data_IF_117417055207
#
_entry.id   IF_117417055207
#
_cell.length_a   1.000
_cell.length_b   1.000
_cell.length_c   1.000
_cell.angle_alpha   90.00
_cell.angle_beta   90.00
_cell.angle_gamma   90.00
#
_symmetry.space_group_name_H-M   'P 1'
#
loop_
_entity.id
_entity.type
_entity.pdbx_description
1 polymer ?
#
# COMPACT_ATOMS: atom_id res chain seq x y z
N UNK A 1 14.02 17.86 -16.09
CA UNK A 1 15.55 18.33 -16.16
C UNK A 1 15.64 19.50 -15.39
N UNK A 2 15.10 20.48 -16.18
CA UNK A 2 15.65 22.18 -16.01
C UNK A 2 15.21 22.60 -14.61
N UNK A 3 13.99 22.03 -14.18
CA UNK A 3 13.61 22.80 -12.88
C UNK A 3 14.18 21.91 -11.72
N UNK A 4 14.57 20.71 -11.77
CA UNK A 4 15.47 19.83 -10.86
C UNK A 4 16.47 20.65 -10.58
N UNK A 5 17.33 20.83 -11.36
CA UNK A 5 18.29 21.19 -11.94
C UNK A 5 18.55 23.19 -11.11
N UNK A 6 17.33 23.79 -11.08
CA UNK A 6 17.21 24.98 -10.80
C UNK A 6 16.75 25.11 -9.27
N UNK A 7 16.16 24.27 -8.68
CA UNK A 7 15.90 23.74 -7.50
C UNK A 7 17.06 23.41 -6.73
N UNK A 8 18.12 23.04 -7.19
CA UNK A 8 19.40 22.34 -6.54
C UNK A 8 20.24 23.86 -7.02
N UNK A 9 20.11 24.20 -7.58
CA UNK A 9 21.07 25.53 -8.09
C UNK A 9 20.78 27.28 -6.89
N UNK A 10 19.11 26.79 -6.53
CA UNK A 10 18.97 27.75 -5.72
C UNK A 10 19.00 27.51 -4.42
N UNK A 11 19.41 25.95 -3.83
CA UNK A 11 19.34 25.78 -2.76
C UNK A 11 18.24 24.85 -1.93
N UNK A 12 16.77 24.82 -2.85
CA UNK A 12 15.94 24.76 -2.53
C UNK A 12 16.00 22.80 -1.91
N UNK A 13 16.99 22.28 -3.00
CA UNK A 13 17.34 20.90 -2.47
C UNK A 13 18.99 21.08 -2.39
N UNK A 14 19.07 20.55 -1.16
CA UNK A 14 20.43 20.21 -1.05
C UNK A 14 21.16 18.52 -1.26
N UNK A 15 22.10 18.48 -1.64
CA UNK A 15 23.02 17.52 -1.88
C UNK A 15 23.74 16.94 -0.75
N UNK A 16 23.78 15.79 -0.01
CA UNK A 16 24.41 15.26 1.08
C UNK A 16 25.77 15.05 0.72
N UNK A 17 27.00 15.35 1.10
CA UNK A 17 27.98 15.24 1.06
C UNK A 17 28.59 14.05 1.23
N UNK A 18 28.12 12.81 2.35
CA UNK A 18 28.28 12.22 2.55
C UNK A 18 26.80 10.99 2.65
N UNK A 19 27.07 9.50 2.19
CA UNK A 19 26.17 8.36 2.29
C UNK A 19 25.65 8.69 3.71
N UNK A 20 24.35 8.74 4.19
CA UNK A 20 23.64 8.92 5.38
C UNK A 20 22.27 7.64 5.34
N UNK A 21 21.62 7.58 5.89
CA UNK A 21 21.00 6.62 6.37
C UNK A 21 19.33 8.14 7.29
N UNK A 22 18.37 8.25 6.74
CA UNK A 22 17.08 9.42 7.12
C UNK A 22 16.17 8.42 7.93
N UNK A 23 16.21 8.23 9.52
CA UNK A 23 15.20 7.95 10.18
C UNK A 23 14.07 8.87 9.58
N UNK A 24 12.63 8.29 9.85
CA UNK A 24 11.77 9.23 9.24
C UNK A 24 10.25 8.70 9.84
N UNK A 25 9.93 9.33 10.67
CA UNK A 25 8.65 9.36 11.60
C UNK A 25 7.14 9.76 10.68
N UNK A 26 6.41 9.02 10.90
CA UNK A 26 5.02 9.62 10.60
C UNK A 26 3.99 9.49 11.67
N UNK A 27 3.39 10.66 12.21
CA UNK A 27 2.25 10.58 13.00
C UNK A 27 1.49 10.42 12.12
N UNK A 28 0.32 10.14 12.40
CA UNK A 28 -0.73 10.37 12.05
C UNK A 28 -2.04 9.47 12.99
N UNK A 29 -3.49 9.87 12.56
CA UNK A 29 -4.66 9.62 12.79
C UNK A 29 -5.25 8.62 11.82
N UNK A 30 -6.04 8.08 12.45
CA UNK A 30 -6.40 6.20 11.37
C UNK A 30 -7.74 7.17 11.41
N UNK A 31 -7.93 7.09 10.24
CA UNK A 31 -9.49 8.16 9.64
C UNK A 31 -10.84 7.07 10.13
N UNK A 32 -10.52 5.79 10.05
CA UNK A 32 -12.14 5.26 10.75
C UNK A 32 -12.15 4.77 12.31
N UNK A 33 -11.20 5.28 13.23
CA UNK A 33 -11.14 4.68 14.45
C UNK A 33 -10.89 6.07 15.59
N UNK A 34 -9.66 7.19 14.61
CA UNK A 34 -9.30 8.08 15.78
C UNK A 34 -8.31 7.82 16.18
N UNK A 35 -7.46 7.15 16.52
CA UNK A 35 -6.60 6.30 17.35
C UNK A 35 -5.50 6.97 16.04
N UNK A 36 -4.62 7.40 17.52
CA UNK A 36 -3.16 8.36 16.89
C UNK A 36 -1.85 7.43 17.17
N UNK A 37 -0.79 6.84 15.61
CA UNK A 37 -0.26 6.18 16.06
C UNK A 37 0.91 6.82 15.22
N UNK A 38 1.92 6.47 15.62
CA UNK A 38 3.31 6.50 14.86
C UNK A 38 3.99 5.27 13.98
N UNK A 39 4.07 5.92 12.44
CA UNK A 39 4.92 4.76 11.97
C UNK A 39 6.40 4.90 12.14
N UNK A 40 7.23 4.58 12.40
CA UNK A 40 8.97 4.37 12.36
C UNK A 40 9.63 3.73 11.46
N UNK A 41 10.26 4.43 10.43
CA UNK A 41 11.00 3.34 9.52
C UNK A 41 12.39 4.47 9.14
N UNK A 42 13.29 4.23 7.77
CA UNK A 42 14.52 5.01 7.76
C UNK A 42 14.34 4.80 6.03
N UNK A 43 14.24 6.07 5.36
CA UNK A 43 15.05 6.37 4.26
C UNK A 43 16.61 5.64 4.03
N UNK A 44 16.78 5.24 2.68
CA UNK A 44 18.06 4.93 2.03
C UNK A 44 17.70 4.46 0.72
N UNK A 45 19.04 3.82 -0.02
CA UNK A 45 19.07 3.41 -1.23
C UNK A 45 19.01 2.03 -1.04
N UNK A 46 18.79 1.29 -1.68
CA UNK A 46 18.66 -0.28 -1.69
C UNK A 46 18.90 -0.73 -3.13
N UNK A 47 19.75 -1.95 -3.36
CA UNK A 47 19.51 -2.31 -4.53
C UNK A 47 18.52 -3.35 -4.71
N UNK A 48 18.18 -2.71 -6.75
CA UNK A 48 17.47 -3.66 -7.32
C UNK A 48 17.84 -4.74 -7.53
N UNK A 49 16.79 -5.96 -7.58
CA UNK A 49 17.11 -7.53 -7.70
C UNK A 49 15.99 -8.12 -8.29
N UNK A 50 16.57 -8.57 -9.33
CA UNK A 50 14.98 -9.53 -10.02
C UNK A 50 14.35 -10.66 -8.63
N UNK A 51 12.94 -10.41 -9.04
CA UNK A 51 12.06 -11.28 -8.27
C UNK A 51 12.99 -12.80 -7.81
N UNK A 52 12.87 -13.14 -9.38
CA UNK A 52 13.87 -14.82 -8.91
C UNK A 52 15.27 -14.97 -8.23
N UNK A 53 15.69 -13.85 -7.44
CA UNK A 53 16.50 -13.98 -6.76
C UNK A 53 15.61 -14.17 -4.93
N UNK A 54 14.79 -13.92 -4.97
CA UNK A 54 14.01 -14.18 -3.55
C UNK A 54 14.62 -13.25 -2.42
N UNK A 55 15.26 -12.09 -2.87
CA UNK A 55 15.06 -11.20 -1.66
C UNK A 55 14.16 -9.99 -1.58
N UNK A 56 13.51 -9.26 -2.70
CA UNK A 56 12.57 -8.15 -2.53
C UNK A 56 11.11 -9.25 -3.10
N UNK A 57 10.05 -9.57 -2.64
CA UNK A 57 8.51 -10.08 -2.68
C UNK A 57 7.74 -8.73 -3.14
N UNK A 58 6.68 -9.54 -4.14
CA UNK A 58 5.49 -8.55 -4.21
C UNK A 58 4.43 -9.16 -3.64
N UNK A 59 3.16 -8.16 -4.02
CA UNK A 59 1.86 -9.03 -3.34
C UNK A 59 0.90 -8.41 -4.28
N UNK A 60 1.43 -7.49 -5.14
CA UNK A 60 0.39 -7.11 -6.73
C UNK A 60 1.57 -7.19 -7.85
N UNK A 61 0.46 -7.72 -9.00
CA UNK A 61 0.54 -7.05 -10.33
C UNK A 61 0.57 -5.70 -10.65
N UNK A 62 1.29 -5.38 -11.20
CA UNK A 62 2.02 -4.10 -11.64
C UNK A 62 1.15 -3.83 -13.51
N UNK A 63 0.57 -2.80 -13.37
CA UNK A 63 -0.13 -2.67 -15.11
C UNK A 63 0.97 -1.77 -16.02
N UNK A 64 0.68 -1.69 -17.41
CA UNK A 64 1.79 -1.47 -18.07
C UNK A 64 1.66 0.39 -18.28
N UNK A 65 0.49 0.34 -18.26
CA UNK A 65 0.30 2.19 -18.31
C UNK A 65 1.49 3.43 -17.35
N UNK A 66 1.21 2.96 -16.30
CA UNK A 66 1.81 3.72 -14.98
C UNK A 66 3.77 3.45 -15.29
N UNK A 67 4.05 2.22 -15.91
CA UNK A 67 5.37 2.18 -16.08
C UNK A 67 6.01 3.58 -17.00
N UNK A 68 5.20 3.43 -18.23
CA UNK A 68 5.85 4.24 -19.13
C UNK A 68 6.20 6.00 -18.92
N UNK A 69 5.29 6.28 -18.19
CA UNK A 69 5.60 7.49 -17.86
C UNK A 69 6.26 7.72 -16.90
N UNK A 70 6.59 6.73 -15.87
CA UNK A 70 7.70 7.11 -14.98
C UNK A 70 9.18 6.47 -15.53
N UNK A 71 9.21 5.95 -16.46
CA UNK A 71 10.42 5.48 -16.94
C UNK A 71 10.82 6.44 -17.84
N UNK A 72 9.75 7.26 -18.54
CA UNK A 72 10.09 8.34 -19.59
C UNK A 72 10.69 9.43 -18.26
N UNK A 73 10.05 9.79 -17.63
CA UNK A 73 10.45 10.47 -16.09
C UNK A 73 11.89 10.04 -15.87
N UNK A 74 12.75 9.00 -15.21
CA UNK A 74 13.46 8.70 -14.90
C UNK A 74 15.00 8.83 -15.93
N UNK A 75 14.13 8.33 -17.36
CA UNK A 75 15.01 9.19 -18.43
C UNK A 75 15.41 10.24 -18.64
N UNK A 76 14.51 11.29 -17.96
CA UNK A 76 14.98 12.59 -18.68
C UNK A 76 15.00 13.58 -17.51
N UNK A 77 15.24 13.17 -16.76
CA UNK A 77 15.91 13.62 -15.17
C UNK A 77 16.95 12.74 -14.45
N UNK A 78 17.27 11.71 -14.54
CA UNK A 78 17.87 10.54 -13.90
C UNK A 78 17.62 10.91 -12.58
N UNK A 79 16.63 11.10 -12.05
CA UNK A 79 16.26 10.56 -10.78
C UNK A 79 15.42 10.13 -10.17
N UNK A 80 15.22 9.85 -9.19
CA UNK A 80 13.74 8.91 -8.24
C UNK A 80 13.78 9.73 -7.20
N UNK A 81 12.40 10.65 -7.96
CA UNK A 81 11.01 11.78 -6.75
C UNK A 81 10.61 11.05 -5.94
N UNK A 82 10.17 9.60 -5.97
CA UNK A 82 9.33 8.91 -4.85
C UNK A 82 10.16 7.52 -4.42
N UNK A 83 10.10 7.12 -2.85
CA UNK A 83 10.61 6.60 -2.25
C UNK A 83 9.63 5.01 -2.82
N UNK A 84 9.92 3.89 -2.35
CA UNK A 84 9.38 2.71 -2.29
C UNK A 84 9.24 2.44 -0.99
N UNK A 85 8.19 1.90 -0.52
CA UNK A 85 7.45 1.73 1.01
C UNK A 85 7.75 0.01 0.84
N UNK A 86 9.27 -0.45 1.57
CA UNK A 86 9.30 -1.68 2.14
C UNK A 86 9.43 -2.53 3.34
N UNK A 87 8.84 -3.46 3.44
CA UNK A 87 8.72 -4.03 4.46
C UNK A 87 9.63 -4.96 5.19
N UNK A 88 10.21 -4.61 6.24
CA UNK A 88 11.31 -6.15 6.51
C UNK A 88 10.77 -6.73 8.05
N UNK A 89 11.46 -7.83 8.04
CA UNK A 89 11.32 -8.72 9.52
C UNK A 89 12.31 -7.86 10.48
N UNK A 90 11.77 -7.34 11.97
CA UNK A 90 12.81 -7.50 12.60
C UNK A 90 11.79 -7.89 14.28
N UNK A 91 11.76 -9.16 14.90
CA UNK A 91 10.94 -9.00 15.83
C UNK A 91 11.19 -8.87 17.23
N UNK A 92 12.75 -8.91 17.26
CA UNK A 92 13.28 -7.80 18.47
C UNK A 92 13.50 -6.16 18.28
N UNK A 93 12.79 -5.84 17.59
CA UNK A 93 12.30 -4.11 16.83
C UNK A 93 14.28 -3.40 16.78
N UNK A 94 15.45 -3.78 17.01
CA UNK A 94 16.58 -3.68 17.09
C UNK A 94 17.08 -2.59 15.97
N UNK A 95 16.24 -2.18 15.06
CA UNK A 95 16.43 -1.42 13.91
C UNK A 95 15.65 -0.16 14.56
N UNK A 96 14.47 -0.41 14.85
CA UNK A 96 13.74 1.02 15.28
C UNK A 96 14.08 1.71 16.84
N UNK A 97 15.08 0.97 17.52
CA UNK A 97 15.79 1.52 19.05
C UNK A 97 16.98 2.26 18.46
N UNK A 98 17.58 1.88 16.98
CA UNK A 98 18.84 3.20 16.89
C UNK A 98 17.83 4.33 16.07
N UNK A 99 16.97 3.82 15.43
CA UNK A 99 16.49 4.96 14.96
C UNK A 99 15.10 6.10 16.26
N UNK A 100 14.87 5.11 17.17
CA UNK A 100 14.47 6.54 18.44
C UNK A 100 15.48 7.00 18.87
N UNK A 101 17.20 6.11 18.87
CA UNK A 101 17.90 7.19 19.69
C UNK A 101 18.19 8.27 18.54
N UNK A 102 18.36 8.27 17.66
CA UNK A 102 18.36 9.89 16.83
C UNK A 102 17.36 10.06 17.00
N UNK A 103 15.57 9.91 17.20
CA UNK A 103 14.78 10.49 17.43
C UNK A 103 14.72 11.36 18.52
N UNK A 104 15.93 10.66 19.31
CA UNK A 104 15.88 11.83 20.68
C UNK A 104 16.40 13.36 20.02
N UNK A 105 16.95 13.51 19.04
CA UNK A 105 17.31 14.77 18.61
C UNK A 105 16.29 15.59 17.91
N UNK A 106 16.69 16.47 17.18
CA UNK A 106 15.89 17.63 16.60
C UNK A 106 16.16 17.27 15.21
N UNK A 107 14.64 17.07 14.35
CA UNK A 107 14.41 16.54 13.16
C UNK A 107 14.85 17.52 12.08
N UNK A 108 15.46 16.91 11.09
CA UNK A 108 16.47 17.97 10.34
C UNK A 108 15.61 18.69 9.15
N UNK A 109 13.90 17.30 9.25
CA UNK A 109 13.01 18.48 8.06
C UNK A 109 11.49 18.17 9.13
N UNK A 110 10.67 18.57 8.86
CA UNK A 110 9.31 18.27 9.11
C UNK A 110 8.39 19.08 8.54
N UNK A 111 6.87 18.31 8.38
CA UNK A 111 6.25 18.86 7.24
C UNK A 111 4.85 17.81 7.53
N UNK A 112 3.70 18.58 7.00
CA UNK A 112 2.43 18.48 6.98
C UNK A 112 1.77 18.13 6.53
N UNK A 113 1.16 16.84 5.91
CA UNK A 113 0.21 16.42 4.61
C UNK A 113 -0.69 16.92 4.29
N UNK A 114 -0.99 16.77 2.99
CA UNK A 114 -2.98 17.49 3.06
C UNK A 114 -3.90 16.45 3.71
N UNK A 115 -3.12 15.75 4.63
CA UNK A 115 -4.67 14.49 5.51
C UNK A 115 -3.92 14.64 6.99
N UNK A 116 -2.83 15.85 7.40
CA UNK A 116 -3.02 16.24 8.21
C UNK A 116 -1.66 15.15 9.36
N UNK A 117 -0.60 14.52 8.36
CA UNK A 117 -0.25 13.33 8.55
C UNK A 117 1.12 14.35 9.13
N UNK A 118 2.11 14.43 10.21
CA UNK A 118 3.22 14.89 10.23
C UNK A 118 4.49 13.98 10.19
N UNK A 119 5.18 14.34 9.45
CA UNK A 119 6.39 13.88 8.57
C UNK A 119 7.71 14.34 9.47
N UNK A 120 8.12 13.37 9.83
CA UNK A 120 9.96 14.19 10.79
C UNK A 120 10.72 13.34 10.10
N UNK A 121 11.85 13.84 9.53
CA UNK A 121 12.97 13.04 9.21
C UNK A 121 14.43 13.54 10.18
N UNK A 122 15.25 12.94 10.36
CA UNK A 122 16.36 12.60 10.97
C UNK A 122 17.55 12.42 10.25
N UNK A 123 18.86 12.42 10.79
CA UNK A 123 20.16 11.91 9.97
C UNK A 123 21.03 11.47 10.71
N UNK A 124 21.49 9.78 10.04
CA UNK A 124 22.59 9.25 10.79
C UNK A 124 23.63 8.87 9.86
N UNK A 125 24.39 9.86 10.24
CA UNK A 125 25.93 9.54 9.06
C UNK A 125 26.31 8.00 9.17
N UNK A 126 26.70 7.53 10.07
CA UNK A 126 27.48 6.37 11.01
C UNK A 126 25.82 5.38 10.67
N UNK A 127 25.80 4.51 9.55
CA UNK A 127 24.14 3.57 9.38
C UNK A 127 25.06 2.44 9.81
N UNK A 128 26.38 1.85 10.18
CA UNK A 128 27.32 0.95 9.69
C UNK A 128 26.00 -0.55 10.01
N UNK A 129 25.40 0.14 11.79
CA UNK A 129 24.65 -1.25 12.12
C UNK A 129 23.17 -1.36 11.55
N UNK A 130 22.76 -0.38 11.43
CA UNK A 130 21.84 -0.73 10.60
C UNK A 130 21.47 -1.23 8.89
N UNK A 131 23.24 -0.99 8.67
CA UNK A 131 23.51 -1.87 7.39
C UNK A 131 23.87 -3.76 7.55
N UNK A 132 24.53 -3.27 8.78
CA UNK A 132 24.46 -4.83 9.14
C UNK A 132 23.18 -5.44 9.17
N UNK A 133 22.39 -4.98 10.05
CA UNK A 133 20.90 -6.21 10.45
C UNK A 133 20.12 -5.79 9.30
N UNK A 134 20.23 -4.98 8.48
CA UNK A 134 18.95 -5.34 6.94
C UNK A 134 19.52 -6.15 5.91
N UNK A 135 21.07 -6.03 5.92
CA UNK A 135 21.18 -6.77 5.13
C UNK A 135 21.05 -8.74 4.40
N UNK A 136 21.15 -9.45 5.44
CA UNK A 136 20.25 -10.64 5.37
C UNK A 136 18.50 -10.47 5.20
N UNK A 137 17.90 -9.86 5.59
CA UNK A 137 16.79 -9.33 5.32
C UNK A 137 15.96 -9.30 4.12
N UNK A 138 14.74 -10.87 4.04
CA UNK A 138 13.85 -10.62 2.63
C UNK A 138 12.83 -9.12 2.93
N UNK A 139 12.63 -8.57 1.57
CA UNK A 139 12.13 -7.30 1.64
C UNK A 139 10.77 -7.67 0.85
N UNK A 140 9.40 -6.75 1.59
CA UNK A 140 8.20 -7.14 0.74
C UNK A 140 8.15 -5.29 0.85
N UNK A 141 7.63 -5.81 -0.34
CA UNK A 141 7.22 -4.23 -1.47
C UNK A 141 5.76 -3.65 -0.74
N UNK A 142 5.43 -2.98 0.29
CA UNK A 142 4.28 -2.58 0.97
C UNK A 142 3.36 -1.66 -0.08
N UNK A 143 4.34 -1.01 -1.17
CA UNK A 143 3.23 0.25 -2.05
C UNK A 143 5.11 0.66 -2.98
N UNK A 144 4.54 0.96 -4.50
CA UNK A 144 5.48 1.13 -5.58
C UNK A 144 6.35 0.10 -6.02
N UNK A 145 5.47 -1.06 -6.57
CA UNK A 145 6.08 -1.85 -7.27
C UNK A 145 5.90 -1.31 -9.02
N UNK A 146 5.67 -0.28 -9.33
CA UNK A 146 5.44 -0.23 -10.70
C UNK A 146 6.71 0.87 -10.82
N UNK A 147 7.60 1.50 -9.38
CA UNK A 147 8.37 2.16 -9.36
C UNK A 147 10.05 1.30 -9.32
N UNK A 148 9.38 0.27 -8.35
CA UNK A 148 10.32 -1.28 -8.38
C UNK A 148 10.97 -1.53 -9.55
N UNK A 149 9.27 -2.04 -10.41
CA UNK A 149 10.01 -2.15 -11.78
C UNK A 149 10.29 -1.64 -12.93
N UNK A 150 9.65 -0.27 -12.66
CA UNK A 150 10.58 0.81 -13.74
C UNK A 150 12.16 0.95 -13.22
N UNK A 151 12.67 1.31 -12.27
CA UNK A 151 13.85 1.00 -11.71
C UNK A 151 14.83 -0.41 -12.00
N UNK A 152 14.35 -1.56 -12.25
CA UNK A 152 14.82 -2.95 -12.78
C UNK A 152 15.03 -2.48 -14.49
N UNK A 153 14.07 -2.02 -15.43
CA UNK A 153 13.87 -1.52 -16.47
C UNK A 153 14.74 -0.18 -16.90
N UNK A 154 15.04 0.47 -15.79
CA UNK A 154 16.31 1.45 -16.62
C UNK A 154 17.86 0.54 -15.65
N UNK A 155 17.83 0.08 -14.86
CA UNK A 155 18.94 -0.58 -14.93
C UNK A 155 19.20 -1.52 -15.64
N UNK A 156 18.55 -1.85 -16.46
CA UNK A 156 19.08 -3.25 -17.77
C UNK A 156 19.12 -2.15 -18.93
N UNK A 157 18.83 -0.61 -18.78
CA UNK A 157 18.93 -0.03 -20.25
C UNK A 157 19.95 0.32 -19.91
N UNK A 158 20.71 0.77 -18.77
CA UNK A 158 21.78 1.27 -18.35
C UNK A 158 23.16 0.53 -17.32
N UNK A 159 23.35 -0.74 -17.80
CA UNK A 159 24.09 -1.37 -16.98
C UNK A 159 25.48 -0.96 -16.43
N UNK A 160 25.86 0.26 -17.18
CA UNK A 160 27.19 1.12 -16.63
C UNK A 160 27.24 2.29 -15.84
N UNK A 161 25.84 2.93 -15.49
CA UNK A 161 25.18 3.93 -15.10
C UNK A 161 25.61 3.76 -13.92
N UNK A 162 26.41 5.07 -12.69
CA UNK A 162 26.54 4.49 -11.74
C UNK A 162 25.29 4.61 -11.00
N UNK A 163 24.64 3.87 -10.05
CA UNK A 163 23.78 4.60 -9.33
C UNK A 163 22.58 3.69 -9.86
N UNK A 164 22.28 3.22 -10.74
CA UNK A 164 21.23 2.72 -11.79
C UNK A 164 20.77 1.21 -10.69
N UNK A 165 21.86 0.66 -10.18
CA UNK A 165 21.65 -0.23 -9.53
C UNK A 165 20.87 -0.09 -8.39
N UNK A 166 19.99 0.79 -8.29
CA UNK A 166 20.00 1.47 -6.46
C UNK A 166 18.56 1.89 -6.73
N UNK A 167 17.50 2.45 -6.22
CA UNK A 167 16.62 3.11 -6.10
C UNK A 167 16.38 3.27 -4.35
N UNK A 168 15.64 4.72 -3.97
CA UNK A 168 15.23 5.16 -3.12
C UNK A 168 14.26 4.38 -2.32
N UNK A 169 14.72 3.98 -1.07
CA UNK A 169 13.49 3.30 -0.49
C UNK A 169 13.32 3.61 1.09
N UNK A 170 11.44 3.45 1.60
CA UNK A 170 11.61 3.14 3.07
C UNK A 170 11.65 2.04 3.53
N UNK A 171 12.40 1.70 4.58
CA UNK A 171 12.49 0.63 5.23
C UNK A 171 11.30 0.54 6.47
N UNK A 172 10.30 0.02 6.44
CA UNK A 172 8.90 -0.28 7.73
C UNK A 172 9.48 -1.37 8.45
N UNK A 173 9.74 -1.55 9.80
CA UNK A 173 9.23 -3.15 9.98
C UNK A 173 8.22 -3.48 10.46
N UNK A 174 7.93 -4.98 9.95
CA UNK A 174 6.34 -5.50 10.00
C UNK A 174 5.62 -5.47 11.36
N UNK A 175 6.52 -5.29 12.39
CA UNK A 175 6.31 -5.27 14.09
C UNK A 175 5.97 -3.88 14.14
N UNK A 176 5.93 -2.76 13.57
CA UNK A 176 5.94 -1.73 13.79
C UNK A 176 4.55 -1.20 14.25
N UNK A 177 4.23 -0.91 15.53
CA UNK A 177 2.79 -0.25 15.88
C UNK A 177 1.94 0.43 14.93
N UNK A 178 2.90 1.27 13.90
CA UNK A 178 2.08 2.61 13.03
C UNK A 178 2.39 1.56 11.78
N UNK A 179 2.01 0.38 11.31
CA UNK A 179 1.65 -0.10 10.38
C UNK A 179 0.00 -0.45 10.04
N UNK A 180 -0.28 0.45 9.63
CA UNK A 180 -1.22 0.08 9.23
C UNK A 180 -2.32 -0.05 8.10
N UNK A 181 -2.70 -0.66 7.79
CA UNK A 181 -3.50 -1.21 6.01
C UNK A 181 -5.33 -1.31 6.11
N UNK A 182 -5.62 -0.32 5.63
CA UNK A 182 -7.14 0.65 5.67
C UNK A 182 -7.67 -0.48 4.26
N UNK A 183 -9.03 -0.83 4.58
CA UNK A 183 -9.85 -1.28 3.57
C UNK A 183 -9.59 -0.29 2.45
N UNK A 184 -10.27 -0.57 1.53
CA UNK A 184 -10.62 -0.33 -0.03
C UNK A 184 -11.83 -0.74 0.07
N UNK A 185 -12.86 -0.33 -0.25
CA UNK A 185 -14.37 -0.61 -0.89
C UNK A 185 -14.56 -0.65 -2.44
N UNK A 186 -15.40 -1.41 -2.65
CA UNK A 186 -15.37 -1.86 -3.49
C UNK A 186 -17.28 -0.65 -4.54
N UNK A 187 -17.29 0.19 -5.42
CA UNK A 187 -18.06 0.88 -5.75
C UNK A 187 -18.66 0.18 -7.23
N UNK A 188 -19.90 -0.45 -7.43
CA UNK A 188 -20.03 -1.63 -8.37
C UNK A 188 -21.22 -0.41 -9.13
N UNK A 189 -20.57 -0.51 -10.65
CA UNK A 189 -21.68 0.79 -11.06
C UNK A 189 -22.05 -0.09 -12.99
N UNK A 190 -23.40 0.22 -13.47
CA UNK A 190 -23.32 -0.54 -14.42
C UNK A 190 -24.11 -1.83 -14.11
N UNK A 191 -24.59 -2.24 -13.20
CA UNK A 191 -25.12 -3.75 -13.18
C UNK A 191 -26.63 -3.83 -12.50
N UNK A 192 -27.34 -4.90 -13.19
CA UNK A 192 -28.73 -4.98 -12.48
C UNK A 192 -28.63 -5.81 -10.74
N UNK A 193 -28.59 -4.96 -9.79
CA UNK A 193 -28.39 -4.92 -8.36
C UNK A 193 -29.46 -5.76 -7.47
N UNK A 194 -30.57 -5.84 -8.46
CA UNK A 194 -32.48 -6.32 -8.43
C UNK A 194 -32.13 -8.12 -7.73
N UNK A 195 -31.00 -8.67 -8.97
CA UNK A 195 -30.96 -9.74 -8.28
C UNK A 195 -29.50 -10.53 -7.93
N UNK A 196 -28.93 -9.61 -7.75
CA UNK A 196 -27.36 -9.66 -7.14
C UNK A 196 -27.65 -10.69 -5.94
N UNK A 197 -27.95 -11.00 -4.87
CA UNK A 197 -28.55 -11.60 -3.77
C UNK A 197 -29.14 -13.18 -3.75
N UNK A 198 -30.26 -13.44 -5.10
CA UNK A 198 -29.80 -14.63 -5.31
C UNK A 198 -28.80 -15.03 -6.25
N UNK A 199 -28.24 -14.21 -7.25
CA UNK A 199 -27.00 -15.04 -7.82
C UNK A 199 -25.88 -15.39 -6.32
N UNK A 200 -25.63 -14.76 -6.07
CA UNK A 200 -24.33 -14.99 -4.92
C UNK A 200 -24.82 -16.02 -3.68
N UNK A 201 -26.31 -16.11 -3.73
CA UNK A 201 -26.63 -16.81 -2.52
C UNK A 201 -26.39 -18.83 -2.51
N UNK A 202 -25.56 -19.06 -3.69
CA UNK A 202 -24.92 -20.30 -3.62
C UNK A 202 -23.60 -20.31 -3.04
N UNK A 203 -22.70 -18.93 -3.27
CA UNK A 203 -21.70 -19.23 -2.31
C UNK A 203 -21.68 -18.33 -1.08
N UNK A 204 -22.57 -17.93 -0.54
CA UNK A 204 -22.57 -17.17 0.58
C UNK A 204 -24.31 -17.49 1.33
N UNK A 205 -23.59 -17.42 2.65
CA UNK A 205 -25.06 -17.14 3.92
C UNK A 205 -25.20 -15.51 3.88
N UNK A 206 -26.52 -15.27 3.52
CA UNK A 206 -26.69 -13.34 2.89
C UNK A 206 -27.87 -13.32 4.22
N UNK A 207 -27.41 -12.55 5.42
CA UNK A 207 -28.73 -11.90 5.70
C UNK A 207 -28.76 -10.10 5.59
N UNK A 208 -30.07 -9.71 6.20
CA UNK A 208 -30.61 -8.18 5.61
C UNK A 208 -29.95 -7.76 7.12
N UNK A 209 -28.89 -6.51 7.32
CA UNK A 209 -28.86 -5.65 8.53
C UNK A 209 -28.94 -4.52 8.60
N UNK A 210 -29.38 -3.79 9.75
CA UNK A 210 -29.72 -2.92 9.79
C UNK A 210 -28.98 -1.44 10.22
N UNK A 211 -27.57 -2.17 10.87
CA UNK A 211 -26.04 -0.77 10.66
C UNK A 211 -25.59 -1.43 10.14
N UNK A 212 -23.96 -0.55 9.99
CA UNK A 212 -22.61 -1.41 9.64
C UNK A 212 -22.07 -2.05 11.21
N UNK A 213 -22.82 -1.48 12.39
CA UNK A 213 -21.94 -1.72 13.92
C UNK A 213 -22.00 -3.54 13.50
N UNK A 214 -23.15 -3.97 13.31
CA UNK A 214 -23.47 -5.45 13.53
C UNK A 214 -22.20 -6.34 12.52
N UNK A 215 -22.44 -5.53 10.73
CA UNK A 215 -21.29 -6.19 10.34
C UNK A 215 -19.61 -5.85 10.87
N UNK A 216 -18.94 -5.08 11.61
CA UNK A 216 -17.78 -4.52 11.89
C UNK A 216 -17.62 -5.83 13.00
N UNK A 217 -18.67 -6.24 13.81
CA UNK A 217 -18.70 -6.59 15.18
C UNK A 217 -18.54 -8.41 14.54
N UNK A 218 -19.19 -8.76 13.41
CA UNK A 218 -18.92 -9.92 12.64
C UNK A 218 -17.65 -10.07 12.56
N UNK A 219 -16.90 -9.16 11.95
CA UNK A 219 -15.55 -9.02 11.56
C UNK A 219 -14.57 -9.28 12.69
N UNK A 220 -14.81 -8.90 13.85
CA UNK A 220 -14.54 -8.80 14.91
C UNK A 220 -14.36 -10.59 15.63
N UNK A 221 -15.51 -10.85 15.97
CA UNK A 221 -15.76 -11.86 16.28
C UNK A 221 -15.68 -13.20 15.72
N UNK A 222 -15.40 -13.08 14.52
CA UNK A 222 -15.17 -13.95 12.98
C UNK A 222 -13.90 -13.72 12.50
N UNK A 223 -12.66 -13.47 12.86
CA UNK A 223 -11.87 -13.03 12.01
C UNK A 223 -11.24 -13.55 10.90
N UNK A 224 -11.38 -14.95 11.06
CA UNK A 224 -10.92 -16.14 10.30
C UNK A 224 -11.90 -16.63 9.24
N UNK A 225 -12.94 -16.19 8.88
CA UNK A 225 -14.08 -16.07 8.39
C UNK A 225 -14.18 -14.77 7.22
N UNK A 226 -14.35 -15.03 6.08
CA UNK A 226 -15.02 -14.47 4.53
C UNK A 226 -16.55 -13.53 4.74
N UNK A 227 -16.21 -12.58 5.61
CA UNK A 227 -17.52 -11.33 5.64
C UNK A 227 -17.34 -10.27 4.46
N UNK A 228 -17.94 -10.26 4.13
CA UNK A 228 -18.48 -9.32 3.05
C UNK A 228 -19.41 -7.89 3.36
N UNK A 229 -19.69 -7.26 3.69
CA UNK A 229 -20.63 -6.04 3.34
C UNK A 229 -21.20 -5.84 1.82
N UNK A 230 -22.34 -5.64 1.21
CA UNK A 230 -22.97 -5.23 0.70
C UNK A 230 -24.40 -4.29 0.85
N UNK A 231 -24.00 -2.98 0.17
CA UNK A 231 -24.78 -2.37 0.42
C UNK A 231 -25.30 -1.67 -1.13
N UNK A 232 -27.20 -1.65 -1.38
CA UNK A 232 -27.72 -1.68 -1.95
C UNK A 232 -28.90 -0.25 -2.24
N UNK A 233 -28.95 0.77 -2.00
CA UNK A 233 -29.32 1.92 -2.18
C UNK A 233 -29.52 2.00 -0.31
N UNK A 234 -30.69 1.95 0.45
CA UNK A 234 -31.10 2.05 1.93
C UNK A 234 -30.67 0.77 2.56
N UNK A 235 -30.58 -0.43 1.87
CA UNK A 235 -30.32 -1.74 2.28
C UNK A 235 -29.28 -2.17 2.55
N UNK A 236 -28.36 -3.41 3.66
CA UNK A 236 -27.34 -3.46 3.76
C UNK A 236 -27.53 -4.59 4.11
N UNK A 237 -26.40 -5.50 3.70
CA UNK A 237 -25.99 -7.24 3.95
C UNK A 237 -24.82 -7.57 3.94
N UNK A 238 -24.77 -8.54 5.12
CA UNK A 238 -23.96 -9.35 5.44
C UNK A 238 -23.77 -10.36 5.11
N UNK A 239 -22.81 -10.62 4.17
CA UNK A 239 -22.56 -11.89 2.89
C UNK A 239 -21.23 -12.95 3.82
N UNK A 240 -21.45 -13.40 4.49
CA UNK A 240 -20.37 -14.70 4.98
C UNK A 240 -20.46 -15.89 4.14
N UNK A 241 -19.09 -15.82 3.76
CA UNK A 241 -18.88 -17.41 2.44
C UNK A 241 -18.98 -18.75 3.17
N UNK A 242 -19.71 -19.55 2.44
CA UNK A 242 -19.31 -21.06 2.52
C UNK A 242 -17.81 -21.61 2.02
N UNK A 243 -17.56 -20.71 1.44
CA UNK A 243 -16.06 -21.94 1.69
C UNK A 243 -15.08 -21.81 2.66
N UNK A 244 -14.00 -22.54 2.65
CA UNK A 244 -13.09 -22.83 3.55
C UNK A 244 -12.80 -21.72 4.53
N UNK A 245 -12.33 -21.29 5.98
CA UNK A 245 -11.94 -20.37 6.86
C UNK A 245 -10.60 -20.23 6.58
N UNK A 246 -10.52 -18.59 6.33
CA UNK A 246 -8.70 -18.38 5.88
C UNK A 246 -8.63 -17.89 4.43
N UNK A 247 -9.83 -17.75 3.93
CA UNK A 247 -9.50 -17.20 2.47
C UNK A 247 -9.55 -15.87 2.60
N UNK A 248 -8.76 -15.37 1.64
CA UNK A 248 -9.20 -13.39 1.35
C UNK A 248 -9.49 -13.04 0.97
N UNK A 249 -10.60 -12.39 1.38
CA UNK A 249 -11.56 -11.84 1.47
C UNK A 249 -11.69 -10.51 0.06
N UNK A 250 -10.90 -10.27 -0.36
CA UNK A 250 -10.81 -9.78 -1.45
C UNK A 250 -10.59 -10.26 -2.85
N UNK A 251 -10.20 -11.38 -2.69
CA UNK A 251 -9.91 -12.64 -3.39
C UNK A 251 -11.66 -13.14 -4.09
N UNK A 252 -12.17 -13.61 -2.53
CA UNK A 252 -13.77 -14.03 -2.33
C UNK A 252 -14.72 -12.71 -3.01
N UNK A 253 -14.30 -11.54 -2.91
CA UNK A 253 -14.83 -10.72 -3.78
C UNK A 253 -14.89 -10.66 -5.06
N UNK A 254 -13.99 -10.71 -5.65
CA UNK A 254 -13.15 -10.39 -6.95
C UNK A 254 -14.14 -11.72 -7.80
N UNK A 255 -13.94 -12.88 -7.28
CA UNK A 255 -14.10 -14.57 -7.77
C UNK A 255 -15.52 -14.55 -7.79
N UNK A 256 -16.37 -14.40 -6.72
CA UNK A 256 -17.55 -14.82 -6.49
C UNK A 256 -18.45 -13.99 -6.53
N UNK A 257 -17.69 -12.75 -5.89
CA UNK A 257 -19.54 -11.66 -6.16
C UNK A 257 -19.17 -11.04 -7.26
N UNK A 258 -17.74 -10.58 -7.51
CA UNK A 258 -18.11 -9.68 -9.12
C UNK A 258 -18.09 -10.42 -10.76
N UNK A 259 -17.10 -11.98 -10.34
CA UNK A 259 -16.91 -12.64 -11.30
C UNK A 259 -18.40 -13.40 -11.21
N UNK A 260 -18.92 -14.44 -10.49
CA UNK A 260 -19.59 -15.25 -10.60
C UNK A 260 -21.33 -14.76 -10.76
N UNK A 261 -21.31 -14.06 -9.95
CA UNK A 261 -22.58 -13.27 -9.71
C UNK A 261 -22.56 -12.49 -10.38
N UNK A 262 -21.96 -11.20 -10.33
CA UNK A 262 -21.94 -9.89 -11.67
C UNK A 262 -21.47 -10.29 -12.57
N UNK A 263 -20.56 -11.43 -12.74
CA UNK A 263 -20.11 -11.22 -14.25
C UNK A 263 -19.24 -10.24 -14.97
N UNK A 264 -18.70 -9.20 -13.96
CA UNK A 264 -17.59 -8.17 -14.23
C UNK A 264 -16.48 -9.24 -14.20
N UNK A 265 -15.68 -9.08 -15.13
CA UNK A 265 -14.23 -10.11 -15.52
C UNK A 265 -12.96 -9.20 -15.32
N UNK A 266 -12.03 -9.90 -15.19
CA UNK A 266 -10.48 -9.56 -14.37
C UNK A 266 -10.48 -8.27 -15.91
N UNK A 267 -10.55 -8.36 -16.47
CA UNK A 267 -10.19 -7.47 -17.87
C UNK A 267 -11.37 -5.77 -17.51
N UNK A 268 -12.38 -6.10 -17.42
CA UNK A 268 -13.15 -4.90 -16.75
C UNK A 268 -13.05 -4.32 -15.46
N UNK A 269 -12.43 -5.41 -14.31
CA UNK A 269 -11.99 -4.91 -13.25
C UNK A 269 -10.66 -4.13 -13.41
N UNK A 270 -9.71 -4.61 -14.57
CA UNK A 270 -8.57 -3.75 -14.34
C UNK A 270 -8.53 -2.31 -15.50
N UNK A 271 -9.95 -2.76 -16.07
CA UNK A 271 -10.02 -0.90 -17.25
C UNK A 271 -10.33 -0.30 -15.90
N UNK A 272 -11.04 -0.20 -14.37
CA UNK A 272 -12.05 0.33 -13.88
C UNK A 272 -13.30 1.36 -14.94
N UNK A 273 -14.15 -0.06 -15.47
CA UNK A 273 -15.14 0.31 -16.53
C UNK A 273 -16.37 0.01 -14.90
N UNK A 274 -16.47 -0.59 -14.20
CA UNK A 274 -17.72 -1.09 -13.34
C UNK A 274 -17.13 -0.68 -11.95
N UNK A 275 -16.08 -0.35 -11.73
CA UNK A 275 -15.50 -0.45 -10.02
C UNK A 275 -14.54 0.67 -10.26
N UNK A 276 -15.32 1.64 -8.78
CA UNK A 276 -14.37 2.59 -8.63
C UNK A 276 -14.03 2.34 -7.30
N UNK A 277 -13.17 2.54 -6.53
CA UNK A 277 -12.53 2.36 -4.89
C UNK A 277 -12.83 3.84 -4.38
N UNK A 278 -12.97 3.16 -3.34
CA UNK A 278 -13.40 4.43 -2.01
C UNK A 278 -13.10 3.81 -0.68
N UNK A 279 -12.42 4.95 0.28
CA UNK A 279 -12.18 4.61 1.45
C UNK A 279 -13.21 5.13 2.44
N UNK A 280 -13.86 4.16 3.83
CA UNK A 280 -14.59 4.75 4.90
C UNK A 280 -15.64 3.59 4.42
N UNK A 281 -16.30 2.88 5.62
CA UNK A 281 -17.91 2.75 5.00
C UNK A 281 -18.75 3.43 5.25
N UNK A 282 -19.00 4.69 5.53
CA UNK A 282 -19.66 5.31 5.66
C UNK A 282 -19.94 6.10 4.08
N UNK A 283 -18.50 6.71 3.52
CA UNK A 283 -19.01 7.04 2.03
C UNK A 283 -19.63 6.29 1.40
N UNK A 284 -18.60 5.02 1.69
CA UNK A 284 -19.23 3.58 0.44
C UNK A 284 -20.72 3.79 0.67
N UNK A 285 -21.50 3.25 1.63
CA UNK A 285 -22.70 3.73 2.22
C UNK A 285 -23.48 4.36 1.58
N UNK A 286 -23.08 5.75 1.50
CA UNK A 286 -23.17 7.16 1.06
C UNK A 286 -23.62 7.13 -0.55
N UNK A 287 -22.63 6.49 -1.11
CA UNK A 287 -22.78 6.11 -2.51
C UNK A 287 -23.51 5.28 -3.38
N UNK A 288 -23.71 4.26 -2.25
CA UNK A 288 -25.11 3.48 -2.67
C UNK A 288 -26.41 4.03 -2.23
N UNK A 289 -26.15 5.05 -1.20
CA UNK A 289 -27.74 5.55 -0.82
C UNK A 289 -27.88 6.50 -2.17
N UNK A 290 -27.10 7.41 -2.44
CA UNK A 290 -27.37 8.31 -3.66
C UNK A 290 -27.55 8.15 -5.11
N UNK A 291 -27.38 6.37 -5.29
CA UNK A 291 -27.24 5.70 -6.71
C UNK A 291 -26.35 5.81 -7.52
N UNK A 292 -24.99 6.77 -6.84
CA UNK A 292 -24.05 6.61 -7.65
C UNK A 292 -23.07 5.80 -7.61
N UNK A 293 -23.53 4.61 -6.79
CA UNK A 293 -23.10 2.98 -7.24
C UNK A 293 -24.56 2.62 -6.92
N UNK A 294 -24.51 1.40 -8.24
CA UNK A 294 -25.40 0.68 -7.68
C UNK A 294 -25.30 -0.47 -6.61
N UNK A 295 -23.90 -1.25 -6.33
CA UNK A 295 -23.56 -1.64 -5.15
C UNK A 295 -22.20 -1.35 -4.89
N UNK A 296 -22.44 -0.92 -2.87
CA UNK A 296 -21.02 -0.96 -2.64
C UNK A 296 -20.95 -2.29 -1.45
N UNK A 297 -19.64 -2.36 -1.82
CA UNK A 297 -18.69 -3.69 -1.30
C UNK A 297 -17.96 -3.31 -0.28
N UNK A 298 -18.32 -3.78 1.24
CA UNK A 298 -17.52 -3.30 2.49
C UNK A 298 -16.73 -4.50 2.48
N UNK A 299 -15.29 -4.11 3.16
CA UNK A 299 -14.40 -5.00 3.71
C UNK A 299 -14.00 -4.73 4.92
N UNK A 300 -13.54 -5.66 5.46
CA UNK A 300 -12.26 -5.83 6.54
C UNK A 300 -11.24 -5.18 5.64
N UNK A 301 -10.24 -4.32 6.72
CA UNK A 301 -8.86 -4.03 6.85
C UNK A 301 -8.05 -5.41 6.19
N UNK A 302 -7.40 -5.82 5.04
CA UNK A 302 -6.23 -7.25 4.88
C UNK A 302 -4.88 -7.18 6.59
N UNK A 303 -4.65 -7.89 6.73
CA UNK A 303 -3.75 -8.11 7.75
C UNK A 303 -2.15 -8.00 7.17
N UNK A 304 -1.38 -7.53 8.10
CA UNK A 304 -0.06 -7.14 7.63
C UNK A 304 0.19 -9.21 7.29
N UNK A 305 0.23 -9.63 8.15
CA UNK A 305 0.44 -11.18 8.14
C UNK A 305 0.24 -12.50 6.77
N UNK A 306 -1.66 -11.74 6.40
CA UNK A 306 -2.18 -12.25 5.15
C UNK A 306 -1.36 -11.49 3.78
N UNK A 307 -0.56 -10.40 4.01
CA UNK A 307 -0.14 -9.80 2.72
C UNK A 307 1.29 -10.11 2.64
N UNK A 308 2.32 -10.52 3.97
CA UNK A 308 3.13 -11.32 4.36
C UNK A 308 3.32 -13.00 3.81
N UNK A 309 2.20 -13.52 4.15
CA UNK A 309 1.76 -14.62 3.72
C UNK A 309 1.75 -15.44 2.09
N UNK A 310 1.17 -14.09 1.73
CA UNK A 310 0.56 -14.39 0.35
C UNK A 310 1.88 -13.94 -0.62
N UNK A 311 2.88 -13.05 0.04
CA UNK A 311 4.14 -12.65 -0.84
C UNK A 311 5.36 -13.71 -0.69
N UNK A 312 5.36 -13.86 1.05
CA UNK A 312 6.50 -14.87 0.57
C UNK A 312 6.49 -16.15 0.40
N UNK A 313 4.63 -16.54 -0.30
CA UNK A 313 4.30 -17.74 -0.93
C UNK A 313 4.37 -17.62 -2.24
N UNK A 314 5.04 -16.73 -2.57
CA UNK A 314 5.18 -16.17 -4.47
C UNK A 314 3.95 -15.85 -4.75
N UNK A 315 2.99 -15.86 -3.92
CA UNK A 315 1.24 -15.47 -4.72
C UNK A 315 1.29 -13.49 -4.84
N UNK A 316 -0.16 -13.30 -5.24
CA UNK A 316 -0.14 -11.82 -5.71
C UNK A 316 -1.92 -12.11 -5.26
N UNK A 317 -2.10 -10.71 -5.09
CA UNK A 317 -3.78 -10.01 -4.85
C UNK A 317 -4.30 -9.72 -5.98
N UNK A 318 -5.42 -9.41 -5.81
CA UNK A 318 -6.05 -8.42 -6.10
C UNK A 318 -5.92 -7.06 -6.79
N UNK A 319 -5.84 -6.64 -7.59
CA UNK A 319 -5.73 -4.86 -7.49
C UNK A 319 -6.25 -4.17 -6.32
N UNK A 320 -5.69 -3.18 -5.82
CA UNK A 320 -6.03 -2.37 -5.00
C UNK A 320 -6.53 -3.32 -3.36
N UNK A 321 -5.98 -4.14 -3.19
CA UNK A 321 -6.37 -5.14 -2.13
C UNK A 321 -5.63 -4.54 -0.58
N UNK A 322 -4.54 -3.47 -0.84
CA UNK A 322 -4.06 -3.33 0.42
C UNK A 322 -3.84 -1.45 0.42
N UNK A 323 -4.30 -0.64 1.52
CA UNK A 323 -3.91 0.63 1.39
C UNK A 323 -2.99 0.73 2.59
N UNK A 324 -1.85 0.61 2.68
CA UNK A 324 -0.88 0.65 3.73
C UNK A 324 -1.02 2.32 3.84
N UNK A 325 -0.90 2.87 5.32
CA UNK A 325 -1.89 4.42 5.41
C UNK A 325 -0.64 4.89 6.44
N UNK A 326 -0.30 5.83 7.01
CA UNK A 326 -0.89 7.02 5.74
C UNK A 326 0.55 6.43 4.64
N UNK A 327 0.39 7.35 3.34
CA UNK A 327 1.52 7.05 1.98
C UNK A 327 2.91 7.54 2.42
N UNK A 328 3.39 7.44 1.56
CA UNK A 328 5.51 7.53 2.13
C UNK A 328 4.87 9.24 1.36
N UNK A 329 5.41 10.39 1.70
CA UNK A 329 5.64 11.72 1.37
C UNK A 329 6.71 11.77 0.38
N UNK A 330 6.02 12.33 -1.05
CA UNK A 330 6.91 12.30 -1.87
C UNK A 330 8.02 13.76 -1.88
N UNK A 331 9.35 14.01 -2.00
CA UNK A 331 9.78 15.52 -2.17
C UNK A 331 10.37 15.46 -0.83
N UNK A 332 10.25 14.72 0.22
CA UNK A 332 11.51 14.89 0.90
C UNK A 332 13.13 14.18 1.06
N UNK A 333 13.41 13.76 -0.01
CA UNK A 333 14.29 13.14 -0.25
C UNK A 333 13.80 12.65 -2.10
N UNK A 334 15.05 13.12 -2.71
CA UNK A 334 15.47 12.84 -4.17
C UNK A 334 17.18 11.68 -4.28
N UNK A 335 16.35 10.81 -5.00
CA UNK A 335 17.60 9.98 -5.31
C UNK A 335 18.28 10.78 -6.62
N UNK A 336 19.23 11.63 -7.22
CA UNK A 336 19.61 12.07 -8.36
C UNK A 336 20.94 10.78 -8.49
N UNK A 337 20.66 9.88 -9.57
CA UNK A 337 21.67 9.10 -10.46
C UNK A 337 22.69 9.76 -11.04
N UNK A 338 24.10 9.61 -11.08
CA UNK A 338 25.67 9.94 -11.33
C UNK A 338 25.94 10.82 -9.86
#
# INVERSE_FOLDING_TARGET
GSYLNQWIASGILAREDQPAVFPYFQEFTVPDTGERLTREGFIALGAVEEYAAGVVYRHEQTLSGPKQDRLQLLRHTHAHFGQIFMLYSDPARTIDELLDESARGRPITEATDEYGAIHRMWRISDAGRIQQLIADKKLLIADGHHRYETALAFRRENPGLAGSDRVMMTFVNLYSPGLKILATHRLVSGVNAATFPQSAANHFHIEEIDSPALLQRAWREKPDRTIIGAAMGARLYLMEAREPRGALDVRVLHERLLGDALNIREDAVRDEKHLRYIRGIDSALAEARTGSAQIAFLLKPTSIQQVADIAFGGGVMPQKSTDFYPKLLSGLAIYRLG
#
